data_IF_421378232564
#
_entry.id   IF_421378232564
#
_cell.length_a   1.000
_cell.length_b   1.000
_cell.length_c   1.000
_cell.angle_alpha   90.00
_cell.angle_beta   90.00
_cell.angle_gamma   90.00
#
_symmetry.space_group_name_H-M   'P 1'
#
loop_
_entity.id
_entity.type
_entity.pdbx_description
1 polymer ?
#
# COMPACT_ATOMS: atom_id res chain seq x y z
N UNK A 1 -10.66 -32.85 -37.89
CA UNK A 1 -10.10 -31.62 -37.72
C UNK A 1 -10.69 -30.92 -36.32
N UNK A 2 -9.93 -31.63 -35.23
CA UNK A 2 -10.38 -31.12 -33.48
C UNK A 2 -9.53 -30.57 -32.98
N UNK A 3 -8.59 -29.88 -32.83
CA UNK A 3 -7.30 -29.45 -31.76
C UNK A 3 -7.06 -28.33 -31.79
N UNK A 4 -7.74 -27.02 -31.20
CA UNK A 4 -6.82 -25.55 -31.37
C UNK A 4 -7.96 -24.35 -30.31
N UNK A 5 -8.42 -25.22 -29.08
CA UNK A 5 -9.32 -24.02 -28.16
C UNK A 5 -9.03 -24.26 -26.73
N UNK A 6 -7.96 -25.30 -26.41
CA UNK A 6 -8.32 -25.83 -25.38
C UNK A 6 -6.63 -24.92 -24.49
N UNK A 7 -6.01 -24.30 -25.21
CA UNK A 7 -4.88 -23.58 -24.92
C UNK A 7 -5.16 -22.42 -24.45
N UNK A 8 -5.81 -21.50 -25.02
CA UNK A 8 -6.89 -20.28 -24.83
C UNK A 8 -7.22 -19.78 -23.64
N UNK A 9 -7.91 -21.16 -23.03
CA UNK A 9 -9.02 -20.74 -22.20
C UNK A 9 -7.93 -20.65 -20.50
N UNK A 10 -7.20 -21.72 -20.92
CA UNK A 10 -6.06 -22.29 -19.51
C UNK A 10 -5.02 -20.37 -19.02
N UNK A 11 -4.68 -20.53 -20.59
CA UNK A 11 -3.49 -18.47 -20.39
C UNK A 11 -4.20 -17.82 -20.03
N UNK A 12 -5.64 -17.56 -20.07
CA UNK A 12 -6.33 -15.60 -19.64
C UNK A 12 -6.90 -16.30 -18.21
N UNK A 13 -7.17 -17.50 -17.56
CA UNK A 13 -7.73 -17.62 -16.27
C UNK A 13 -6.08 -17.12 -15.37
N UNK A 14 -4.92 -17.39 -15.76
CA UNK A 14 -3.50 -17.74 -15.04
C UNK A 14 -3.20 -15.88 -14.88
N UNK A 15 -3.82 -15.10 -15.79
CA UNK A 15 -3.34 -13.78 -15.55
C UNK A 15 -4.25 -13.39 -14.68
N UNK A 16 -5.52 -13.39 -14.25
CA UNK A 16 -6.32 -12.83 -13.12
C UNK A 16 -5.74 -13.16 -11.90
N UNK A 17 -5.29 -14.49 -11.97
CA UNK A 17 -4.97 -15.24 -10.55
C UNK A 17 -4.18 -14.49 -9.32
N UNK A 18 -4.53 -14.24 -7.93
CA UNK A 18 -3.53 -13.66 -7.45
C UNK A 18 -2.39 -14.27 -7.23
N UNK A 19 -0.89 -14.39 -7.41
CA UNK A 19 0.31 -14.88 -7.36
C UNK A 19 1.10 -14.31 -5.98
N UNK A 20 2.15 -14.71 -5.55
CA UNK A 20 2.68 -14.73 -4.14
C UNK A 20 3.44 -13.37 -4.48
N UNK A 21 3.86 -13.04 -5.55
CA UNK A 21 4.59 -11.60 -6.18
C UNK A 21 3.78 -10.44 -5.53
N UNK A 22 2.22 -10.40 -5.83
CA UNK A 22 0.97 -9.59 -5.57
C UNK A 22 1.38 -9.12 -4.18
N UNK A 23 1.27 -10.47 -3.00
CA UNK A 23 1.43 -10.11 -1.77
C UNK A 23 2.44 -9.66 -1.22
N UNK A 24 3.97 -10.13 -1.69
CA UNK A 24 4.78 -9.21 -1.50
C UNK A 24 4.91 -8.17 -2.08
N UNK A 25 4.52 -7.52 -3.09
CA UNK A 25 4.56 -6.13 -3.51
C UNK A 25 3.44 -5.50 -2.88
N UNK A 26 2.02 -5.71 -2.49
CA UNK A 26 1.37 -5.49 -1.35
C UNK A 26 2.09 -5.06 -0.10
N UNK A 27 2.56 -6.24 0.55
CA UNK A 27 3.15 -5.67 1.84
C UNK A 27 4.42 -5.23 1.99
N UNK A 28 5.47 -4.97 0.91
CA UNK A 28 6.26 -3.91 0.25
C UNK A 28 5.89 -2.68 0.46
N UNK A 29 4.88 -2.20 -0.21
CA UNK A 29 4.50 -0.99 -0.41
C UNK A 29 3.59 -0.55 1.00
N UNK A 30 3.09 -1.59 1.35
CA UNK A 30 2.83 -1.28 3.07
C UNK A 30 4.11 -1.28 4.12
N UNK A 31 5.10 -1.95 3.64
CA UNK A 31 6.63 -1.22 4.67
C UNK A 31 7.05 -0.13 4.35
N UNK A 32 6.58 0.66 3.21
CA UNK A 32 7.22 1.84 2.62
C UNK A 32 6.67 2.97 3.48
N UNK A 33 5.02 2.31 4.04
CA UNK A 33 4.40 3.16 4.56
C UNK A 33 4.45 3.59 6.09
N UNK A 34 5.15 2.27 6.49
CA UNK A 34 5.22 2.53 7.71
C UNK A 34 6.57 3.35 8.17
N UNK A 35 6.58 4.31 7.95
CA UNK A 35 7.73 5.83 8.07
C UNK A 35 7.50 7.07 9.00
N UNK A 36 7.49 7.89 9.08
CA UNK A 36 7.21 8.92 9.86
C UNK A 36 5.48 9.35 9.86
N UNK A 37 4.85 8.64 8.99
CA UNK A 37 3.55 8.72 8.83
C UNK A 37 2.68 8.05 9.88
N UNK A 38 3.37 6.54 10.39
CA UNK A 38 2.50 6.07 11.44
C UNK A 38 3.01 6.47 12.38
N UNK A 39 3.78 7.06 12.64
CA UNK A 39 4.12 7.66 14.19
C UNK A 39 3.78 9.29 14.42
N UNK A 40 4.14 9.72 13.42
CA UNK A 40 3.95 11.32 13.94
C UNK A 40 2.70 11.73 13.30
N UNK A 41 2.11 11.10 12.04
CA UNK A 41 0.48 11.72 11.55
C UNK A 41 -0.60 11.20 12.95
N UNK A 42 -0.64 9.94 13.56
CA UNK A 42 -1.39 9.98 14.57
C UNK A 42 -0.76 11.13 15.61
N UNK A 43 -0.27 11.34 16.25
CA UNK A 43 0.45 12.10 17.19
C UNK A 43 0.35 13.53 16.98
N UNK A 44 0.78 13.99 15.45
CA UNK A 44 0.35 15.53 15.00
C UNK A 44 -1.45 15.37 14.77
N UNK A 45 -2.12 14.80 14.27
CA UNK A 45 -3.49 15.54 14.03
C UNK A 45 -3.99 14.85 15.48
N UNK A 46 -3.58 13.77 16.20
CA UNK A 46 -4.00 13.87 17.65
C UNK A 46 -3.96 15.23 18.31
N UNK A 47 -2.54 15.90 18.29
CA UNK A 47 -2.89 16.78 19.11
C UNK A 47 -3.86 18.12 18.68
N UNK A 48 -4.44 18.02 17.18
CA UNK A 48 -5.58 18.82 16.67
C UNK A 48 -6.70 18.87 17.13
N UNK A 49 -6.82 17.40 18.21
CA UNK A 49 -8.05 16.46 18.75
C UNK A 49 -8.69 15.47 17.89
N UNK A 50 -10.06 14.94 18.11
CA UNK A 50 -10.45 13.77 17.57
C UNK A 50 -11.14 14.57 16.38
N UNK A 51 -11.42 15.52 16.12
CA UNK A 51 -12.26 15.93 14.44
C UNK A 51 -11.64 15.52 13.25
N UNK A 52 -10.16 16.25 13.62
CA UNK A 52 -9.17 16.39 12.60
C UNK A 52 -8.86 15.32 11.86
N UNK A 53 -8.36 14.17 13.44
CA UNK A 53 -7.80 12.96 13.11
C UNK A 53 -8.91 11.88 12.30
N UNK A 54 -10.28 12.56 12.66
CA UNK A 54 -11.25 11.37 12.34
C UNK A 54 -11.49 11.86 10.32
N UNK A 55 -11.29 13.16 10.16
CA UNK A 55 -11.65 13.63 8.75
C UNK A 55 -10.49 12.92 8.07
N UNK A 56 -9.09 13.05 9.07
CA UNK A 56 -8.08 12.84 7.64
C UNK A 56 -7.97 11.50 7.98
N UNK A 57 -8.42 10.37 8.59
CA UNK A 57 -8.62 9.31 8.70
C UNK A 57 -9.60 8.92 7.14
N UNK A 58 -10.50 9.45 7.45
CA UNK A 58 -11.39 9.30 5.60
C UNK A 58 -10.93 9.82 4.32
N UNK A 59 -10.28 11.08 4.32
CA UNK A 59 -9.59 11.85 3.53
C UNK A 59 -8.23 11.24 3.09
N UNK A 60 -7.47 10.41 3.97
CA UNK A 60 -6.03 9.55 3.75
C UNK A 60 -6.60 8.25 2.71
N UNK A 61 -7.36 7.69 2.69
CA UNK A 61 -7.92 6.44 1.02
C UNK A 61 -7.73 7.09 -0.11
N UNK A 62 -8.61 7.87 -0.22
CA UNK A 62 -9.23 8.37 -1.70
C UNK A 62 -8.01 9.43 -1.89
N UNK A 63 -7.08 10.24 -0.93
CA UNK A 63 -6.16 10.61 -1.51
C UNK A 63 -4.86 10.28 -1.93
N UNK A 64 -4.71 9.12 -0.77
CA UNK A 64 -3.64 7.79 -1.33
C UNK A 64 -4.15 7.27 -2.59
N UNK A 65 -4.91 6.69 -2.71
CA UNK A 65 -5.99 5.69 -4.11
C UNK A 65 -5.45 5.78 -5.18
N UNK A 66 -6.56 7.56 -5.15
CA UNK A 66 -6.36 7.60 -6.63
C UNK A 66 -4.95 8.44 -6.90
N UNK A 67 -4.23 8.88 -6.54
CA UNK A 67 -3.09 9.56 -6.55
C UNK A 67 -1.96 8.37 -7.52
N UNK A 68 -1.94 6.98 -6.35
CA UNK A 68 -0.86 6.12 -6.70
C UNK A 68 -1.47 5.46 -7.78
N UNK A 69 -2.68 5.10 -7.60
CA UNK A 69 -3.44 4.65 -9.28
C UNK A 69 -2.87 5.62 -10.36
N UNK A 70 -3.20 6.82 -9.95
CA UNK A 70 -3.12 7.94 -11.59
C UNK A 70 -1.11 8.02 -11.99
N UNK A 71 -0.33 7.80 -10.89
CA UNK A 71 0.93 7.32 -11.04
C UNK A 71 0.78 6.16 -11.86
N UNK A 72 0.62 5.21 -11.36
CA UNK A 72 0.64 4.19 -12.08
C UNK A 72 0.07 3.83 -13.58
N UNK A 73 -0.99 4.27 -13.82
CA UNK A 73 -1.39 4.60 -15.06
C UNK A 73 -0.43 5.04 -15.95
N UNK A 74 0.04 6.69 -15.38
CA UNK A 74 0.94 7.53 -16.00
C UNK A 74 2.48 6.20 -16.36
N UNK A 75 2.69 5.53 -15.23
CA UNK A 75 3.92 4.73 -15.78
C UNK A 75 3.63 3.74 -16.99
N UNK A 76 2.92 3.08 -16.61
CA UNK A 76 2.03 2.14 -17.52
C UNK A 76 1.32 2.32 -18.80
N UNK A 77 1.75 4.07 -19.06
CA UNK A 77 1.37 4.80 -20.53
C UNK A 77 2.72 4.76 -21.23
N UNK A 78 3.59 4.45 -20.60
CA UNK A 78 5.37 4.72 -21.61
C UNK A 78 5.35 3.82 -22.38
N UNK A 79 5.78 4.01 -23.44
CA UNK A 79 5.94 2.47 -24.83
C UNK A 79 6.99 1.73 -24.52
N UNK A 80 7.71 2.28 -23.75
CA UNK A 80 8.70 0.99 -23.82
C UNK A 80 8.59 0.45 -22.16
N UNK A 81 9.19 -0.94 -22.32
CA UNK A 81 9.20 -1.78 -21.25
C UNK A 81 10.31 -1.53 -20.49
N UNK A 82 10.06 -1.30 -19.31
CA UNK A 82 11.23 -0.52 -18.30
C UNK A 82 11.29 0.65 -18.14
N UNK A 83 10.12 1.73 -18.76
CA UNK A 83 10.43 2.94 -18.19
C UNK A 83 9.68 3.73 -17.20
N UNK A 84 10.58 4.40 -16.46
CA UNK A 84 10.37 5.05 -15.17
C UNK A 84 9.62 6.07 -15.13
N UNK A 85 9.00 6.77 -14.35
CA UNK A 85 8.02 8.09 -14.21
C UNK A 85 8.62 9.44 -14.95
N UNK A 86 10.30 8.98 -14.92
CA UNK A 86 11.12 9.92 -15.41
C UNK A 86 11.49 10.15 -16.94
N UNK A 87 11.40 9.22 -17.58
CA UNK A 87 11.33 8.22 -19.05
C UNK A 87 10.21 8.96 -19.16
N UNK A 88 8.86 8.52 -18.59
CA UNK A 88 7.60 8.35 -19.14
C UNK A 88 7.37 9.96 -19.56
N UNK A 89 8.00 10.89 -18.40
CA UNK A 89 7.38 12.09 -18.43
C UNK A 89 8.13 12.73 -19.89
N UNK A 90 9.50 12.36 -20.04
CA UNK A 90 10.27 13.10 -21.44
C UNK A 90 9.40 12.40 -22.00
N UNK A 91 9.06 11.47 -22.13
CA UNK A 91 8.42 10.37 -23.84
C UNK A 91 6.73 11.55 -24.16
N UNK A 92 6.23 11.96 -23.06
CA UNK A 92 4.60 12.50 -22.98
C UNK A 92 4.43 14.16 -23.10
N UNK A 93 5.94 14.55 -22.73
CA UNK A 93 5.99 16.15 -22.29
C UNK A 93 7.47 16.59 -22.68
N UNK A 94 8.38 15.78 -23.35
CA UNK A 94 9.51 16.33 -23.90
C UNK A 94 10.61 16.71 -22.94
N UNK A 95 11.82 16.53 -23.31
CA UNK A 95 13.06 16.97 -22.54
C UNK A 95 12.98 17.83 -21.27
N UNK A 96 12.55 18.77 -21.81
CA UNK A 96 12.53 19.46 -21.04
C UNK A 96 11.84 19.69 -19.75
N UNK A 97 10.48 19.00 -19.69
CA UNK A 97 9.77 18.40 -18.65
C UNK A 97 10.05 17.31 -18.03
N UNK A 98 10.95 16.78 -18.73
CA UNK A 98 11.52 15.80 -18.16
C UNK A 98 12.61 16.01 -17.11
N UNK A 99 13.51 16.88 -17.36
CA UNK A 99 14.73 17.47 -16.55
C UNK A 99 13.85 18.25 -15.30
N UNK A 100 12.88 19.08 -15.79
CA UNK A 100 12.08 19.52 -14.48
C UNK A 100 11.32 18.93 -13.73
N UNK A 101 11.24 17.78 -14.45
CA UNK A 101 10.69 16.74 -13.21
C UNK A 101 11.63 16.05 -12.32
N UNK A 102 12.51 15.68 -12.95
CA UNK A 102 13.85 15.54 -12.51
C UNK A 102 14.21 16.06 -11.19
N UNK A 103 14.49 17.26 -11.41
CA UNK A 103 15.10 18.24 -10.49
C UNK A 103 13.83 18.60 -8.85
N UNK A 104 12.75 18.56 -9.77
CA UNK A 104 11.55 18.06 -8.36
C UNK A 104 12.00 17.07 -7.83
N UNK A 105 12.10 15.69 -8.27
CA UNK A 105 12.38 14.85 -7.92
C UNK A 105 13.42 14.36 -7.22
N UNK A 106 14.67 15.12 -7.37
CA UNK A 106 15.80 15.18 -5.88
C UNK A 106 15.36 16.14 -4.77
N UNK A 107 14.64 17.22 -5.26
CA UNK A 107 14.50 18.21 -3.82
C UNK A 107 13.10 17.39 -3.38
N UNK A 108 12.02 16.23 -3.85
CA UNK A 108 11.34 15.49 -2.75
C UNK A 108 12.31 14.59 -2.36
N UNK A 109 13.09 14.09 -2.59
CA UNK A 109 13.47 12.95 -2.27
C UNK A 109 14.59 12.98 -1.40
N UNK A 110 15.81 13.97 -1.40
CA UNK A 110 16.60 14.39 -0.86
C UNK A 110 16.81 14.27 0.42
N UNK A 111 15.84 15.24 0.69
CA UNK A 111 15.42 15.88 2.43
C UNK A 111 14.79 14.32 2.86
N UNK A 112 13.59 13.97 2.52
CA UNK A 112 13.66 12.46 2.79
C UNK A 112 14.84 11.61 3.55
N UNK A 113 15.64 11.59 3.02
CA UNK A 113 16.75 10.98 2.99
C UNK A 113 17.52 11.46 4.21
N UNK A 114 17.55 12.52 4.13
CA UNK A 114 18.26 13.34 4.99
C UNK A 114 17.18 12.67 6.43
N UNK A 115 16.05 13.32 6.60
CA UNK A 115 15.63 13.26 7.66
C UNK A 115 15.24 11.42 8.25
N UNK A 116 15.61 10.38 7.21
CA UNK A 116 15.13 9.10 7.97
C UNK A 116 16.86 8.53 7.76
N UNK A 117 18.17 9.21 7.79
CA UNK A 117 19.21 9.44 7.92
C UNK A 117 19.43 9.82 9.50
N UNK A 118 19.12 10.99 9.66
CA UNK A 118 19.09 11.59 10.95
C UNK A 118 18.34 10.80 11.91
N UNK A 119 16.61 10.15 11.85
CA UNK A 119 15.76 9.20 12.35
C UNK A 119 16.94 8.08 13.13
N UNK A 120 16.95 7.29 11.95
CA UNK A 120 18.16 5.88 12.17
C UNK A 120 19.20 6.11 13.52
N UNK A 121 19.91 7.00 13.22
CA UNK A 121 21.08 7.47 13.75
C UNK A 121 20.46 7.83 15.19
N UNK A 122 19.35 8.72 15.70
CA UNK A 122 19.23 8.75 16.94
C UNK A 122 18.34 7.59 17.79
N UNK A 123 17.67 6.68 16.60
CA UNK A 123 16.64 5.29 17.22
C UNK A 123 18.09 4.56 17.68
N UNK A 124 19.01 4.18 16.78
CA UNK A 124 19.77 3.46 17.18
C UNK A 124 20.67 4.13 18.52
N UNK A 125 21.24 5.11 18.42
CA UNK A 125 21.90 5.67 19.57
C UNK A 125 21.11 5.65 20.90
N UNK A 126 19.94 5.99 20.64
CA UNK A 126 18.93 5.57 21.89
C UNK A 126 18.91 4.37 22.63
N UNK A 127 18.32 3.21 21.66
CA UNK A 127 18.54 1.82 21.62
C UNK A 127 19.90 1.10 22.17
N UNK A 128 20.64 1.97 21.73
CA UNK A 128 22.45 1.39 22.32
C UNK A 128 22.07 1.46 23.93
N UNK A 129 21.87 2.91 24.09
CA UNK A 129 22.04 3.62 25.55
C UNK A 129 21.28 3.29 26.45
N UNK A 130 19.88 3.03 26.08
CA UNK A 130 17.91 2.97 27.15
C UNK A 130 18.15 1.61 27.16
N UNK A 131 18.69 0.83 26.23
CA UNK A 131 18.12 -1.13 26.24
C UNK A 131 18.99 -2.12 25.74
N UNK A 132 20.13 -1.22 25.58
CA UNK A 132 21.33 -2.26 25.55
C UNK A 132 22.44 -1.95 26.53
N UNK A 133 22.30 -0.50 27.07
CA UNK A 133 23.18 -0.01 28.14
C UNK A 133 24.98 -0.48 27.63
N UNK A 134 24.67 0.25 26.05
CA UNK A 134 26.18 0.32 25.77
C UNK A 134 26.40 1.69 25.31
N UNK A 135 27.65 2.67 25.71
CA UNK A 135 27.96 3.52 25.38
C UNK A 135 27.94 3.86 23.90
N UNK A 136 27.25 4.49 23.25
CA UNK A 136 27.44 4.86 21.61
C UNK A 136 28.81 5.04 21.07
N UNK A 137 29.19 4.94 20.19
CA UNK A 137 30.21 5.28 18.94
C UNK A 137 30.05 6.68 18.95
N UNK A 138 30.97 7.75 18.66
CA UNK A 138 30.64 8.95 18.06
C UNK A 138 29.83 8.94 17.05
N UNK A 139 28.71 10.00 17.06
CA UNK A 139 27.41 10.08 16.02
C UNK A 139 27.84 9.90 14.64
N UNK A 140 29.36 10.71 14.29
CA UNK A 140 29.88 10.68 12.97
C UNK A 140 30.00 9.35 12.28
N UNK A 141 30.46 8.49 13.55
CA UNK A 141 31.08 7.18 13.42
C UNK A 141 29.82 6.14 13.51
N UNK A 142 28.79 6.40 14.29
CA UNK A 142 27.48 6.06 13.95
C UNK A 142 26.72 5.81 12.97
N UNK A 143 26.14 7.05 12.36
CA UNK A 143 25.75 7.67 11.09
C UNK A 143 26.41 6.91 9.83
N UNK A 144 27.62 6.96 9.66
CA UNK A 144 28.62 6.46 8.84
C UNK A 144 28.35 5.05 8.49
N UNK A 145 28.69 4.40 9.51
CA UNK A 145 28.12 2.62 9.78
C UNK A 145 26.88 2.50 9.56
N UNK A 146 25.99 2.83 9.78
CA UNK A 146 24.45 2.73 9.12
C UNK A 146 24.52 3.13 8.15
N UNK A 147 24.84 4.23 7.58
CA UNK A 147 24.35 4.73 6.30
C UNK A 147 25.38 3.57 5.25
N UNK A 148 26.65 3.41 5.70
CA UNK A 148 27.40 2.23 4.84
C UNK A 148 26.23 0.97 5.01
N UNK A 149 26.00 0.38 6.01
CA UNK A 149 24.97 -0.51 5.71
C UNK A 149 23.82 -0.89 5.22
N UNK A 150 23.03 0.37 5.35
CA UNK A 150 21.85 0.41 4.36
C UNK A 150 21.98 0.69 3.36
N UNK A 151 23.53 1.02 2.64
CA UNK A 151 23.67 1.23 1.12
C UNK A 151 24.19 -0.25 0.96
N UNK A 152 24.39 -0.99 1.51
CA UNK A 152 24.83 -2.50 1.11
C UNK A 152 23.74 -3.15 0.92
N UNK A 153 22.87 -2.92 1.83
CA UNK A 153 21.33 -3.07 1.42
C UNK A 153 20.70 -3.00 0.01
N UNK A 154 20.59 -1.97 0.22
CA UNK A 154 20.23 -1.66 -1.09
C UNK A 154 21.01 -1.75 -2.44
N UNK A 155 22.28 -2.22 -2.45
CA UNK A 155 23.08 -2.96 -3.82
C UNK A 155 22.67 -4.20 -3.82
N UNK A 156 21.84 -4.84 -3.34
CA UNK A 156 21.16 -6.64 -3.65
C UNK A 156 20.29 -6.20 -4.52
N UNK A 157 20.08 -5.00 -4.75
CA UNK A 157 18.55 -5.19 -5.72
C UNK A 157 17.00 -5.02 -5.12
N UNK A 158 16.32 -4.36 -6.22
CA UNK A 158 15.03 -3.93 -5.53
C UNK A 158 14.09 -5.15 -5.47
N UNK A 159 14.65 -6.58 -5.50
CA UNK A 159 13.49 -7.44 -4.98
C UNK A 159 14.01 -8.18 -3.36
N UNK A 160 15.26 -7.77 -3.52
CA UNK A 160 15.73 -7.93 -1.93
C UNK A 160 15.05 -6.34 -1.20
N UNK A 161 14.75 -5.69 -1.48
CA UNK A 161 14.36 -4.33 -0.82
C UNK A 161 13.20 -4.84 -0.49
N UNK A 162 12.40 -4.78 -1.66
CA UNK A 162 10.57 -5.54 -1.39
C UNK A 162 10.27 -6.72 -0.14
N UNK A 163 11.23 -7.12 -0.67
CA UNK A 163 11.38 -8.90 0.11
C UNK A 163 11.68 -8.61 1.52
N UNK A 164 12.30 -7.51 2.19
CA UNK A 164 13.06 -7.07 3.59
C UNK A 164 12.15 -6.61 3.83
N UNK A 165 11.25 -5.40 3.39
CA UNK A 165 10.32 -4.62 4.08
C UNK A 165 9.05 -5.42 4.29
N UNK A 166 8.71 -6.56 3.12
CA UNK A 166 7.65 -7.66 3.26
C UNK A 166 7.95 -7.97 5.06
N UNK A 167 8.76 -8.56 4.88
CA UNK A 167 9.33 -9.52 6.00
C UNK A 167 9.04 -8.64 7.25
N UNK A 168 9.73 -7.42 7.56
CA UNK A 168 9.84 -6.18 8.02
C UNK A 168 7.94 -5.55 9.04
N UNK A 169 7.30 -5.87 8.18
CA UNK A 169 5.73 -5.67 8.11
C UNK A 169 5.53 -6.37 9.50
N UNK A 170 5.21 -7.63 9.49
CA UNK A 170 4.78 -8.62 10.20
C UNK A 170 5.24 -8.08 11.56
N UNK A 171 6.46 -8.36 12.24
CA UNK A 171 7.01 -7.85 13.58
C UNK A 171 6.67 -6.57 14.40
N UNK A 172 6.58 -5.48 13.15
CA UNK A 172 6.14 -4.04 12.85
C UNK A 172 4.37 -4.19 14.07
N UNK A 173 3.89 -4.66 12.55
CA UNK A 173 2.19 -4.73 13.21
C UNK A 173 2.28 -5.17 14.66
N UNK A 174 2.89 -6.42 14.72
CA UNK A 174 3.01 -7.08 15.85
C UNK A 174 3.03 -6.24 16.91
N UNK A 175 4.07 -5.47 17.06
CA UNK A 175 4.70 -4.53 18.17
C UNK A 175 3.12 -3.26 18.28
N UNK A 176 3.03 -2.90 17.56
CA UNK A 176 2.15 -1.99 17.14
C UNK A 176 0.96 -2.37 18.13
N UNK A 177 0.12 -3.84 17.57
CA UNK A 177 -1.14 -4.05 18.32
C UNK A 177 -0.42 -4.58 19.21
N UNK A 178 0.59 -5.08 20.03
CA UNK A 178 1.17 -5.18 21.19
C UNK A 178 0.44 -4.13 21.93
N UNK A 179 1.25 -2.64 21.41
CA UNK A 179 1.27 -1.65 22.53
C UNK A 179 -0.03 -1.18 22.65
N UNK A 180 -1.25 -1.09 21.61
CA UNK A 180 -2.30 -0.75 21.55
C UNK A 180 -3.12 -1.31 22.87
N UNK A 181 -3.22 -2.88 22.61
CA UNK A 181 -3.71 -3.74 23.46
C UNK A 181 -2.78 -3.32 25.10
N UNK A 182 -1.50 -3.13 25.27
CA UNK A 182 -0.59 -2.46 26.61
C UNK A 182 -1.94 -0.90 26.61
N UNK A 183 -1.72 -0.35 25.75
CA UNK A 183 -2.25 1.06 26.02
C UNK A 183 -3.93 1.34 26.72
N UNK A 184 -4.30 0.14 26.36
CA UNK A 184 -6.06 -0.12 27.19
C UNK A 184 -6.14 0.85 28.48
N UNK A 185 -5.58 0.30 29.40
CA UNK A 185 -6.03 0.24 30.39
C UNK A 185 -5.08 1.97 31.00
N UNK A 186 -4.89 2.79 30.27
CA UNK A 186 -4.51 3.78 29.67
C UNK A 186 -5.62 4.52 28.87
N UNK A 187 -6.65 4.59 28.50
CA UNK A 187 -7.68 5.06 27.98
C UNK A 187 -8.32 5.68 28.91
N UNK A 188 -8.90 7.13 28.54
CA UNK A 188 -9.79 7.84 29.15
C UNK A 188 -10.49 8.64 28.78
N UNK A 189 -11.64 9.26 29.11
CA UNK A 189 -12.68 9.94 28.02
C UNK A 189 -12.02 11.65 27.75
N UNK A 190 -11.03 12.04 27.72
CA UNK A 190 -10.68 12.93 27.52
C UNK A 190 -10.67 13.66 26.03
N UNK A 191 -9.82 12.67 25.13
CA UNK A 191 -10.41 12.17 23.80
C UNK A 191 -11.69 12.97 23.26
N UNK A 192 -12.71 12.14 23.88
CA UNK A 192 -13.96 12.75 23.54
C UNK A 192 -15.02 14.01 23.65
N UNK A 193 -14.26 14.58 24.81
CA UNK A 193 -14.12 16.14 25.21
C UNK A 193 -13.72 16.95 23.64
N UNK A 194 -13.03 16.39 23.17
CA UNK A 194 -12.44 16.87 21.81
C UNK A 194 -13.55 16.88 20.63
N UNK A 195 -14.77 16.32 20.87
CA UNK A 195 -15.86 15.68 19.64
C UNK A 195 -16.64 17.27 19.91
N UNK A 196 -16.41 18.32 20.29
CA UNK A 196 -16.89 19.27 19.61
C UNK A 196 -16.35 20.17 18.57
N UNK A 197 -17.38 20.71 17.81
CA UNK A 197 -17.05 22.08 16.82
C UNK A 197 -16.02 23.04 17.34
N UNK A 198 -16.67 23.91 18.50
CA UNK A 198 -16.30 24.82 19.53
C UNK A 198 -14.73 24.04 20.20
N UNK A 199 -14.43 22.86 21.11
CA UNK A 199 -13.40 22.33 20.80
C UNK A 199 -12.14 22.66 19.77
N UNK A 200 -12.25 22.17 18.81
CA UNK A 200 -11.51 22.07 17.43
C UNK A 200 -11.19 23.95 17.15
N UNK A 201 -11.24 24.58 17.90
CA UNK A 201 -10.89 26.17 18.17
C UNK A 201 -9.87 26.36 19.25
N UNK A 202 -9.84 25.51 20.45
CA UNK A 202 -9.58 25.95 21.69
C UNK A 202 -7.84 25.33 21.41
N UNK A 203 -7.25 25.11 20.26
CA UNK A 203 -5.65 24.32 20.11
C UNK A 203 -5.58 25.98 19.45
N UNK A 204 -6.15 27.00 19.91
CA UNK A 204 -5.20 28.12 18.78
C UNK A 204 -5.19 28.49 17.60
N UNK A 205 -4.91 27.84 16.54
CA UNK A 205 -5.28 27.69 15.06
C UNK A 205 -6.63 26.17 14.78
N UNK A 206 -7.65 27.01 14.41
CA UNK A 206 -9.30 26.40 14.67
C UNK A 206 -9.01 24.83 13.32
N UNK A 207 -10.02 24.48 13.11
CA UNK A 207 -10.28 23.19 12.79
C UNK A 207 -9.46 23.34 11.42
N UNK A 208 -10.06 23.84 10.31
CA UNK A 208 -9.25 24.42 9.12
C UNK A 208 -7.76 25.10 8.82
N UNK A 209 -7.26 25.47 9.94
CA UNK A 209 -5.60 25.63 9.81
C UNK A 209 -4.94 24.39 10.35
N UNK A 210 -5.67 23.65 11.62
CA UNK A 210 -5.36 22.17 11.31
C UNK A 210 -5.28 20.97 10.73
N UNK A 211 -6.47 21.14 9.88
CA UNK A 211 -6.65 20.41 8.27
C UNK A 211 -5.62 20.92 7.46
N UNK A 212 -5.40 21.78 7.33
CA UNK A 212 -4.68 22.78 6.61
C UNK A 212 -3.01 22.34 6.87
N UNK A 213 -2.55 21.93 7.67
CA UNK A 213 -1.09 21.96 8.55
C UNK A 213 -0.93 20.46 7.97
N UNK A 214 -1.99 19.65 8.96
CA UNK A 214 -2.20 17.90 8.73
C UNK A 214 -1.73 17.61 7.12
N UNK A 215 -2.08 18.20 5.72
CA UNK A 215 -2.38 17.63 4.75
C UNK A 215 -1.20 17.82 4.32
N UNK A 216 -0.15 18.19 4.55
CA UNK A 216 1.18 18.36 3.74
C UNK A 216 2.17 17.15 4.57
N UNK A 217 1.63 17.33 5.91
CA UNK A 217 2.41 15.98 6.53
C UNK A 217 1.66 14.68 5.91
N UNK A 218 0.66 14.62 6.04
CA UNK A 218 -0.16 13.32 5.08
C UNK A 218 0.48 13.22 3.71
N UNK A 219 0.54 14.23 2.96
CA UNK A 219 0.75 13.85 1.37
C UNK A 219 2.64 13.37 1.77
N UNK A 220 3.43 13.93 2.10
CA UNK A 220 4.49 13.63 2.41
C UNK A 220 5.02 12.03 2.99
N UNK A 221 3.93 11.99 4.14
CA UNK A 221 4.33 10.72 5.08
C UNK A 221 3.60 9.66 3.57
N UNK A 222 2.85 9.78 2.32
CA UNK A 222 2.59 8.97 1.52
C UNK A 222 3.34 9.15 0.47
N UNK A 223 4.45 9.35 0.46
CA UNK A 223 5.37 9.71 -0.89
C UNK A 223 5.57 8.57 -1.36
N UNK A 224 4.80 7.68 -1.88
CA UNK A 224 5.48 6.01 -2.72
C UNK A 224 5.46 6.47 -3.78
N UNK A 225 5.91 7.88 -4.52
CA UNK A 225 6.01 7.96 -5.80
C UNK A 225 7.32 6.78 -6.56
N UNK A 226 8.20 6.85 -5.99
CA UNK A 226 9.62 6.08 -6.28
C UNK A 226 8.76 4.34 -6.24
N UNK A 227 8.39 4.43 -5.18
CA UNK A 227 7.71 2.66 -5.37
C UNK A 227 6.95 2.35 -5.97
N UNK A 228 5.99 3.24 -6.36
CA UNK A 228 5.13 3.04 -7.40
C UNK A 228 5.60 2.74 -8.75
N UNK A 229 6.42 3.51 -8.83
CA UNK A 229 7.00 3.20 -10.17
C UNK A 229 8.13 2.18 -10.46
N UNK A 230 8.34 1.79 -10.10
CA UNK A 230 9.53 0.19 -9.67
C UNK A 230 8.32 -0.74 -9.49
N UNK A 231 7.04 -0.66 -8.71
CA UNK A 231 6.09 -1.24 -9.05
C UNK A 231 4.94 -1.36 -10.03
N UNK A 232 4.83 -0.68 -10.78
CA UNK A 232 4.06 -0.18 -12.39
C UNK A 232 5.11 -0.92 -12.59
N UNK A 233 6.05 -0.92 -13.03
CA UNK A 233 7.40 -1.33 -13.94
C UNK A 233 7.19 -2.89 -13.71
N UNK A 234 7.23 -3.40 -12.34
CA UNK A 234 7.73 -5.06 -12.03
C UNK A 234 6.34 -5.70 -12.64
N UNK A 235 4.69 -4.85 -12.47
CA UNK A 235 3.55 -5.77 -12.73
C UNK A 235 3.59 -5.39 -14.63
N UNK A 236 3.67 -4.55 -14.97
CA UNK A 236 4.10 -4.71 -16.48
C UNK A 236 4.60 -5.60 -16.93
N UNK A 237 5.95 -5.77 -16.46
CA UNK A 237 6.96 -7.23 -16.49
C UNK A 237 5.59 -8.48 -16.80
N UNK A 238 5.09 -8.44 -15.27
CA UNK A 238 4.47 -9.75 -15.05
C UNK A 238 3.06 -10.17 -16.08
N UNK A 239 2.15 -9.20 -16.02
CA UNK A 239 0.92 -8.87 -16.68
C UNK A 239 0.82 -8.29 -17.79
N UNK A 240 1.61 -7.65 -18.40
CA UNK A 240 1.10 -7.21 -19.93
C UNK A 240 0.36 -6.04 -19.60
N UNK A 241 -0.59 -6.44 -20.63
CA UNK A 241 -2.08 -5.54 -20.66
C UNK A 241 -2.87 -5.20 -19.45
N UNK A 242 -2.34 -6.23 -18.35
CA UNK A 242 -3.50 -6.62 -17.54
C UNK A 242 -2.95 -5.77 -16.32
N UNK A 243 -1.97 -5.16 -16.61
CA UNK A 243 -1.24 -4.33 -15.64
C UNK A 243 -1.87 -3.87 -14.55
N UNK A 244 -2.04 -2.67 -15.08
CA UNK A 244 -2.91 -1.57 -14.68
C UNK A 244 -4.00 -1.74 -13.89
N UNK A 245 -4.96 -3.17 -14.04
CA UNK A 245 -6.50 -3.70 -13.63
C UNK A 245 -5.35 -4.56 -12.45
N UNK A 246 -4.09 -5.17 -12.52
CA UNK A 246 -3.52 -6.09 -11.33
C UNK A 246 -3.14 -4.75 -10.12
N UNK A 247 -2.51 -3.56 -11.00
CA UNK A 247 -1.76 -2.97 -10.22
C UNK A 247 -3.14 -2.07 -9.12
N UNK A 248 -4.16 -1.49 -9.33
CA UNK A 248 -5.23 -1.19 -8.89
C UNK A 248 -5.82 -2.13 -7.89
N UNK A 249 -5.90 -3.19 -8.17
CA UNK A 249 -6.29 -4.50 -7.23
C UNK A 249 -5.55 -4.27 -6.21
N UNK A 250 -4.27 -4.58 -6.31
CA UNK A 250 -3.07 -4.58 -5.09
C UNK A 250 -2.87 -3.18 -4.09
N UNK A 251 -3.40 -1.76 -5.37
CA UNK A 251 -3.19 -1.19 -4.38
C UNK A 251 -4.85 -0.58 -3.34
N UNK A 252 -5.49 -1.27 -3.91
CA UNK A 252 -7.15 -0.85 -3.35
C UNK A 252 -7.03 -1.91 -1.54
N UNK A 253 -6.26 -2.58 -1.80
CA UNK A 253 -6.36 -4.03 -0.87
C UNK A 253 -7.60 -4.48 -1.03
N UNK A 254 -7.61 -5.46 -2.20
CA UNK A 254 -8.84 -6.27 -2.70
C UNK A 254 -8.57 -7.86 -3.13
N UNK A 255 -8.10 -8.34 -2.28
CA UNK A 255 -7.60 -10.16 -2.68
C UNK A 255 -9.17 -10.47 -3.41
N UNK A 256 -8.83 -10.43 -4.42
CA UNK A 256 -10.03 -11.15 -5.07
C UNK A 256 -9.66 -12.81 -5.06
N UNK A 257 -10.69 -13.23 -3.95
CA UNK A 257 -10.66 -14.89 -4.29
C UNK A 257 -11.77 -14.48 -5.69
N UNK A 258 -10.45 -14.81 -6.71
CA UNK A 258 -10.88 -15.43 -8.39
C UNK A 258 -11.50 -16.63 -8.02
N UNK A 259 -12.81 -16.95 -8.00
CA UNK A 259 -13.65 -17.88 -9.02
C UNK A 259 -13.41 -19.35 -8.98
N UNK A 260 -11.71 -19.71 -8.32
CA UNK A 260 -11.63 -21.23 -8.82
C UNK A 260 -12.20 -22.21 -7.35
N UNK A 261 -12.68 -21.63 -6.74
CA UNK A 261 -13.92 -22.00 -5.54
C UNK A 261 -15.41 -22.60 -5.95
N UNK A 262 -15.27 -21.54 -7.28
CA UNK A 262 -16.97 -22.01 -7.89
C UNK A 262 -16.92 -22.47 -9.09
N UNK A 263 -15.85 -22.74 -9.82
CA UNK A 263 -15.83 -23.88 -10.66
C UNK A 263 -16.06 -25.21 -10.01
N UNK A 264 -14.66 -25.26 -9.02
CA UNK A 264 -14.47 -26.47 -8.14
C UNK A 264 -15.98 -26.74 -7.53
N UNK A 265 -16.57 -25.77 -7.16
CA UNK A 265 -17.74 -26.27 -6.53
C UNK A 265 -19.10 -26.74 -7.42
N UNK A 266 -18.69 -25.60 -8.73
CA UNK A 266 -20.24 -26.43 -9.44
C UNK A 266 -19.29 -28.04 -10.37
N UNK A 267 -17.98 -28.12 -10.13
CA UNK A 267 -17.45 -29.54 -10.31
C UNK A 267 -17.98 -30.51 -9.98
N UNK A 268 -17.51 -30.07 -8.71
CA UNK A 268 -18.47 -31.31 -7.28
C UNK A 268 -19.76 -31.40 -7.25
N UNK A 269 -20.90 -30.25 -7.39
CA UNK A 269 -22.16 -30.63 -7.55
C UNK A 269 -22.47 -31.30 -8.77
N UNK A 270 -21.46 -31.45 -9.32
CA UNK A 270 -22.00 -31.94 -11.13
C UNK A 270 -21.30 -33.46 -11.19
N UNK A 271 -20.42 -33.19 -10.30
CA UNK A 271 -19.70 -34.88 -9.79
C UNK A 271 -20.30 -35.54 -8.87
N UNK A 272 -21.61 -35.55 -8.69
CA UNK A 272 -22.62 -36.32 -7.81
C UNK A 272 -23.03 -36.61 -8.48
N UNK A 273 -23.00 -38.43 -8.68
CA UNK A 273 -23.69 -39.23 -10.04
C UNK A 273 -25.11 -39.42 -8.79
N UNK A 274 -26.55 -39.30 -9.50
CA UNK A 274 -27.43 -39.59 -9.05
C UNK A 274 -27.56 -41.30 -8.92
N UNK A 275 -27.20 -41.40 -7.44
CA UNK A 275 -26.95 -42.58 -6.92
C UNK A 275 -28.18 -42.67 -5.57
N UNK A 276 -29.34 -43.39 -6.15
CA UNK A 276 -30.58 -43.55 -5.78
C UNK A 276 -32.06 -42.89 -5.64
N UNK A 277 -32.13 -43.72 -6.72
CA UNK A 277 -33.96 -43.63 -6.80
C UNK A 277 -34.07 -44.62 -6.52
N UNK A 278 -35.57 -44.19 -5.02
CA UNK A 278 -36.07 -45.22 -4.41
C UNK A 278 -36.95 -44.43 -3.40
N UNK A 279 -37.96 -44.09 -3.57
CA UNK A 279 -39.12 -43.72 -2.70
C UNK A 279 -39.92 -42.32 -2.79
N UNK A 280 -41.17 -42.87 -3.02
CA UNK A 280 -42.04 -41.45 -3.89
C UNK A 280 -42.22 -40.57 -2.93
N UNK A 281 -42.75 -38.86 -3.96
CA UNK A 281 -43.55 -37.96 -2.78
C UNK A 281 -43.39 -36.54 -3.85
N UNK A 282 -44.47 -36.44 -4.52
CA UNK A 282 -44.55 -35.17 -4.71
C UNK A 282 -44.25 -33.68 -4.96
N UNK A 283 -44.32 -33.29 -5.92
CA UNK A 283 -44.49 -31.39 -5.94
C UNK A 283 -43.48 -30.60 -5.07
N UNK A 284 -42.50 -30.04 -5.98
CA UNK A 284 -42.82 -28.69 -6.20
C UNK A 284 -41.87 -27.55 -6.80
N UNK A 285 -42.54 -27.32 -8.28
CA UNK A 285 -41.99 -26.22 -9.33
C UNK A 285 -41.72 -24.75 -8.25
N UNK A 286 -40.92 -23.93 -8.27
CA UNK A 286 -41.33 -22.58 -8.54
C UNK A 286 -39.44 -22.36 -8.72
N UNK A 287 -39.48 -21.33 -9.17
CA UNK A 287 -38.43 -19.55 -9.19
C UNK A 287 -36.92 -20.27 -9.78
N UNK A 288 -36.87 -20.22 -11.34
CA UNK A 288 -36.01 -19.29 -12.01
C UNK A 288 -37.00 -18.38 -12.52
N UNK A 289 -36.69 -17.19 -11.41
CA UNK A 289 -36.82 -15.41 -12.51
C UNK A 289 -36.38 -14.23 -11.79
N UNK A 290 -35.37 -13.40 -11.69
CA UNK A 290 -35.08 -12.71 -12.67
C UNK A 290 -34.03 -11.91 -12.51
N UNK A 291 -33.33 -12.07 -14.05
CA UNK A 291 -32.16 -10.61 -14.57
C UNK A 291 -32.73 -10.00 -14.80
N UNK A 292 -32.60 -8.72 -14.55
CA UNK A 292 -32.66 -7.13 -15.32
C UNK A 292 -30.77 -6.93 -15.15
N UNK A 293 -29.91 -6.66 -16.45
CA UNK A 293 -30.38 -5.65 -17.84
C UNK A 293 -29.01 -4.56 -17.52
N UNK A 294 -28.12 -4.98 -18.36
CA UNK A 294 -27.19 -3.45 -18.52
C UNK A 294 -28.14 -3.13 -20.02
N UNK A 295 -28.08 -1.67 -20.14
CA UNK A 295 -27.90 -0.80 -21.76
C UNK A 295 -26.99 -0.46 -22.17
N UNK A 296 -26.72 -0.56 -23.45
CA UNK A 296 -26.15 -0.26 -24.18
C UNK A 296 -24.36 0.82 -23.57
#
# INVERSE_FOLDING_TARGET
METTQTSTIASIDSRSAWRKTDTMWMLGLYGTAIGAGVLFLPINAGVGGMIPLIIMAILAFPMTFFAHRGLTRFVLSGKNPGEDITEVVEEHFGIGAGKLITLLYFFAIYPILLVYSVAITNTVESFLTHQLAINPPPRAILSLILIVGMMTIVRFGEQMIVKAMSILVFPFVAALMLLALYLIPQWNGAALETLSFDSAASTGNGLWMTLWLAIPVMVFSFNHSPIISSFAVAKREEYGEGAEKKCSKILAFRPHHDGADRNVLRLQLRAEPDAGRSGGGKRAEHLYSVLPGEPL
#
